data_IF_294969730037
#
_entry.id   IF_294969730037
#
_cell.length_a   1.000
_cell.length_b   1.000
_cell.length_c   1.000
_cell.angle_alpha   90.00
_cell.angle_beta   90.00
_cell.angle_gamma   90.00
#
_symmetry.space_group_name_H-M   'P 1'
#
loop_
_entity.id
_entity.type
_entity.pdbx_description
1 polymer ?
#
# COMPACT_ATOMS: atom_id res chain seq x y z
N UNK A 1 6.05 28.80 -10.48
CA UNK A 1 6.19 28.41 -10.57
C UNK A 1 6.14 26.63 -11.39
N UNK A 2 7.12 25.72 -10.05
CA UNK A 2 7.42 24.65 -11.18
C UNK A 2 6.33 23.87 -10.92
N UNK A 3 5.95 23.46 -12.56
CA UNK A 3 5.66 22.90 -13.05
C UNK A 3 5.94 21.15 -13.31
N UNK A 4 5.52 20.58 -12.05
CA UNK A 4 5.74 18.87 -11.71
C UNK A 4 5.28 18.43 -12.95
N UNK A 5 5.68 18.33 -14.09
CA UNK A 5 5.34 17.30 -15.22
C UNK A 5 5.39 15.50 -14.68
N UNK A 6 5.42 15.95 -13.76
CA UNK A 6 4.91 14.17 -13.40
C UNK A 6 3.81 13.77 -13.29
N UNK A 7 3.94 12.23 -13.79
CA UNK A 7 2.35 11.86 -13.88
C UNK A 7 2.56 10.51 -13.06
N UNK A 8 1.84 10.44 -12.30
CA UNK A 8 1.13 8.84 -11.46
C UNK A 8 1.55 7.79 -12.22
N UNK A 9 2.58 6.61 -11.83
CA UNK A 9 3.26 5.70 -12.39
C UNK A 9 1.66 4.66 -11.59
N UNK A 10 1.58 3.77 -12.42
CA UNK A 10 0.24 2.62 -11.75
C UNK A 10 1.31 1.07 -12.39
N UNK A 11 1.08 0.47 -11.17
CA UNK A 11 1.42 -0.80 -11.28
C UNK A 11 0.53 -1.89 -10.79
N UNK A 12 0.42 -2.90 -11.80
CA UNK A 12 -0.36 -4.11 -11.10
C UNK A 12 0.53 -4.98 -10.75
N UNK A 13 0.36 -5.26 -9.58
CA UNK A 13 1.44 -6.59 -8.50
C UNK A 13 0.93 -7.40 -7.91
N UNK A 14 0.83 -8.20 -7.42
CA UNK A 14 0.54 -9.48 -6.43
C UNK A 14 1.50 -9.15 -5.27
N UNK A 15 0.56 -8.78 -4.53
CA UNK A 15 0.56 -8.80 -2.38
C UNK A 15 1.40 -10.17 -2.39
N UNK A 16 2.61 -10.30 -2.25
CA UNK A 16 3.02 -11.44 -1.09
C UNK A 16 3.06 -11.67 0.22
N UNK A 17 2.51 -10.30 0.89
CA UNK A 17 2.33 -10.44 2.02
C UNK A 17 2.39 -9.31 2.60
N UNK A 18 2.16 -9.15 3.97
CA UNK A 18 2.83 -8.01 4.89
C UNK A 18 3.95 -8.36 6.15
N UNK A 19 5.15 -7.85 5.89
CA UNK A 19 6.18 -7.91 6.92
C UNK A 19 6.61 -7.44 8.04
N UNK A 20 6.24 -7.68 8.95
CA UNK A 20 6.96 -6.56 10.46
C UNK A 20 8.63 -6.70 9.78
N UNK A 21 8.84 -5.64 10.30
CA UNK A 21 10.48 -4.64 10.84
C UNK A 21 10.55 -4.04 11.69
N UNK A 22 11.52 -4.08 12.25
CA UNK A 22 12.18 -3.37 13.70
C UNK A 22 11.84 -1.63 13.46
N UNK A 23 11.36 -1.16 12.99
CA UNK A 23 11.10 0.44 12.97
C UNK A 23 9.51 0.37 12.30
N UNK A 24 8.58 -0.85 11.86
CA UNK A 24 7.13 -0.70 11.21
C UNK A 24 7.19 -1.88 10.77
N UNK A 25 6.56 -1.85 9.54
CA UNK A 25 6.08 -2.86 8.32
C UNK A 25 6.37 -2.43 6.87
N UNK A 26 6.39 -3.74 6.05
CA UNK A 26 6.22 -3.57 4.87
C UNK A 26 5.40 -4.31 3.83
N UNK A 27 4.74 -3.62 2.82
CA UNK A 27 4.09 -4.53 2.08
C UNK A 27 4.97 -5.11 0.91
N UNK A 28 5.15 -6.37 1.18
CA UNK A 28 5.95 -6.76 -0.10
C UNK A 28 5.18 -7.25 -1.20
N UNK A 29 5.52 -6.88 -2.52
CA UNK A 29 4.81 -7.43 -3.57
C UNK A 29 6.18 -8.45 -4.39
N UNK A 30 5.53 -9.10 -5.54
CA UNK A 30 6.18 -10.69 -6.12
C UNK A 30 6.63 -9.49 -7.16
N UNK A 31 8.01 -9.72 -7.81
CA UNK A 31 8.13 -9.47 -9.04
C UNK A 31 7.41 -9.73 -10.16
N UNK A 32 7.13 -8.84 -11.54
CA UNK A 32 6.42 -9.40 -12.39
C UNK A 32 7.24 -9.25 -14.03
N UNK A 33 8.64 -8.67 -14.08
CA UNK A 33 10.04 -8.74 -14.91
C UNK A 33 11.40 -8.56 -14.65
N UNK A 34 11.44 -8.24 -13.80
CA UNK A 34 13.28 -8.02 -13.35
C UNK A 34 14.06 -8.91 -12.22
N UNK A 35 12.73 -9.47 -11.52
CA UNK A 35 13.38 -10.16 -10.26
C UNK A 35 14.36 -9.58 -8.93
N UNK A 36 13.73 -8.03 -9.01
CA UNK A 36 13.84 -7.18 -8.10
C UNK A 36 12.27 -6.90 -6.99
N UNK A 37 13.00 -7.50 -5.64
CA UNK A 37 11.61 -7.34 -5.10
C UNK A 37 10.97 -5.90 -4.23
N UNK A 38 9.76 -5.50 -5.05
CA UNK A 38 9.52 -4.44 -4.45
C UNK A 38 9.03 -4.18 -3.40
N UNK A 39 8.52 -2.95 -2.76
CA UNK A 39 8.30 -3.05 -1.49
C UNK A 39 7.82 -1.58 -1.12
N UNK A 40 6.91 -1.42 0.05
CA UNK A 40 6.56 -0.43 0.39
C UNK A 40 6.53 0.07 1.95
N UNK A 41 7.19 0.51 2.41
CA UNK A 41 7.56 0.69 3.95
C UNK A 41 6.07 1.65 4.41
N UNK A 42 6.07 1.21 5.96
CA UNK A 42 5.11 2.25 6.70
C UNK A 42 5.51 1.54 7.76
N UNK A 43 4.99 3.47 8.53
CA UNK A 43 5.97 3.20 10.33
C UNK A 43 4.90 2.35 10.71
N UNK A 44 4.11 1.56 10.37
CA UNK A 44 2.58 1.16 11.67
C UNK A 44 3.07 -0.78 11.29
N UNK A 45 3.17 -1.13 12.86
CA UNK A 45 2.98 -2.70 12.87
C UNK A 45 1.82 -3.19 12.10
N UNK A 46 2.27 -4.58 11.73
CA UNK A 46 1.65 -5.65 11.15
C UNK A 46 0.00 -5.80 11.44
N UNK A 47 -0.04 -5.41 12.59
CA UNK A 47 -1.57 -5.71 13.79
C UNK A 47 -2.12 -4.29 13.72
N UNK A 48 -1.10 -3.41 13.87
CA UNK A 48 -2.16 -1.93 13.37
C UNK A 48 -2.71 -1.64 12.05
N UNK A 49 -1.88 -2.08 11.08
CA UNK A 49 -1.82 -2.14 9.74
C UNK A 49 -3.29 -2.89 9.39
N UNK A 50 -3.51 -4.06 10.20
CA UNK A 50 -4.81 -5.01 9.79
C UNK A 50 -5.82 -4.56 10.36
N UNK A 51 -5.88 -4.11 11.17
CA UNK A 51 -7.30 -3.24 12.37
C UNK A 51 -7.56 -2.43 11.37
N UNK A 52 -6.71 -1.51 10.31
CA UNK A 52 -7.17 -0.22 9.88
C UNK A 52 -7.35 -0.90 8.43
N UNK A 53 -7.34 -2.34 8.26
CA UNK A 53 -7.72 -2.89 6.90
C UNK A 53 -9.21 -3.71 7.09
N UNK A 54 -9.50 -4.18 9.02
CA UNK A 54 -10.70 -4.30 9.14
C UNK A 54 -11.71 -3.00 9.15
N UNK A 55 -11.25 -2.21 9.78
CA UNK A 55 -12.06 -1.07 9.47
C UNK A 55 -12.37 -0.62 8.33
N UNK A 56 -11.80 -0.86 7.10
CA UNK A 56 -12.36 -0.18 5.91
C UNK A 56 -13.02 -2.05 5.13
N UNK A 57 -12.75 -3.01 5.64
CA UNK A 57 -13.93 -4.13 5.54
C UNK A 57 -15.54 -4.04 5.94
N UNK A 58 -14.93 -3.91 6.75
CA UNK A 58 -16.03 -3.10 7.70
C UNK A 58 -17.37 -1.91 7.43
N UNK A 59 -16.71 -1.51 6.71
CA UNK A 59 -17.40 0.01 6.24
C UNK A 59 -16.84 0.76 7.30
N UNK A 60 -16.67 1.03 8.35
CA UNK A 60 -16.24 1.84 9.23
C UNK A 60 -15.46 3.15 8.78
N UNK A 61 -14.31 3.07 7.91
CA UNK A 61 -14.01 3.95 7.12
C UNK A 61 -13.52 3.44 5.71
N UNK A 62 -13.36 4.76 4.76
CA UNK A 62 -13.17 4.58 3.40
C UNK A 62 -11.66 4.03 2.98
N UNK A 63 -10.69 4.24 3.57
CA UNK A 63 -9.43 4.12 3.33
C UNK A 63 -8.47 3.82 4.71
N UNK A 64 -7.42 2.98 4.84
CA UNK A 64 -6.83 2.82 5.70
C UNK A 64 -5.68 3.84 5.35
N UNK A 65 -5.58 4.73 6.46
CA UNK A 65 -4.31 5.72 6.11
C UNK A 65 -3.06 5.52 6.81
N UNK A 66 -2.45 5.04 6.17
CA UNK A 66 -0.78 4.62 6.48
C UNK A 66 0.32 6.03 6.36
N UNK A 67 1.37 5.57 6.77
CA UNK A 67 2.57 6.44 6.57
C UNK A 67 3.93 5.95 6.73
N UNK A 68 4.75 6.69 5.98
CA UNK A 68 6.18 6.77 6.48
C UNK A 68 6.64 7.83 5.93
N UNK A 69 7.18 7.94 7.49
CA UNK A 69 8.07 9.47 8.22
C UNK A 69 6.84 10.45 7.11
N UNK A 70 7.35 11.40 6.59
CA UNK A 70 6.37 12.74 6.68
C UNK A 70 5.16 12.19 5.58
N UNK A 71 5.47 10.87 4.59
CA UNK A 71 4.63 10.38 3.89
C UNK A 71 3.34 10.07 4.00
N UNK A 72 2.01 10.40 3.38
CA UNK A 72 1.12 9.83 3.19
C UNK A 72 0.85 8.45 2.32
N UNK A 73 0.59 7.30 2.88
CA UNK A 73 0.15 6.14 2.51
C UNK A 73 -1.45 5.53 2.23
N UNK A 74 -1.98 5.73 1.62
CA UNK A 74 -3.53 5.46 1.66
C UNK A 74 -3.85 3.71 1.05
N UNK A 75 -4.21 3.33 1.83
CA UNK A 75 -5.32 1.95 1.08
C UNK A 75 -6.44 2.06 1.25
N UNK A 76 -6.37 1.67 -0.10
CA UNK A 76 -8.39 1.74 -0.68
C UNK A 76 -8.89 0.11 -1.17
N UNK A 77 -9.94 -0.30 -0.68
CA UNK A 77 -10.64 -1.34 -1.07
C UNK A 77 -11.38 -0.98 -2.67
N UNK A 78 -11.24 -1.25 -3.76
CA UNK A 78 -11.45 -1.13 -4.73
C UNK A 78 -13.00 -2.34 -5.52
N UNK A 79 -12.70 -3.47 -4.79
CA UNK A 79 -13.78 -4.89 -4.44
C UNK A 79 -13.63 -5.49 -3.38
N UNK A 80 -14.53 -6.66 -3.52
CA UNK A 80 -13.95 -7.90 -2.61
C UNK A 80 -12.39 -8.20 -2.49
N UNK A 81 -11.86 -8.47 -3.66
CA UNK A 81 -10.25 -8.49 -3.52
C UNK A 81 -9.82 -8.10 -3.62
N UNK A 82 -9.92 -6.54 -4.44
CA UNK A 82 -9.05 -5.67 -5.60
C UNK A 82 -8.88 -4.91 -4.28
N UNK A 83 -7.34 -4.27 -4.23
CA UNK A 83 -7.34 -3.32 -3.34
C UNK A 83 -5.86 -2.27 -3.57
N UNK A 84 -5.97 -1.15 -3.21
CA UNK A 84 -4.84 0.13 -4.40
C UNK A 84 -4.00 0.71 -3.06
N UNK A 85 -2.85 0.78 -3.08
CA UNK A 85 -1.88 1.97 -2.17
C UNK A 85 -1.80 2.79 -3.43
N UNK A 86 -1.79 4.10 -2.49
CA UNK A 86 -1.77 5.13 -2.98
C UNK A 86 -0.10 5.77 -2.05
N UNK A 87 0.90 5.63 -2.67
CA UNK A 87 1.85 5.87 -2.23
C UNK A 87 2.66 7.49 -2.63
N UNK A 88 2.45 8.22 -2.31
CA UNK A 88 2.60 9.68 -3.35
C UNK A 88 2.27 9.81 -4.37
N UNK A 89 2.92 9.99 -5.52
CA UNK A 89 2.97 9.99 -6.67
C UNK A 89 2.45 8.55 -7.26
N UNK A 90 2.79 6.92 -6.70
CA UNK A 90 2.67 6.11 -7.36
C UNK A 90 1.63 5.20 -7.19
N UNK A 91 0.41 4.42 -7.64
CA UNK A 91 0.00 3.47 -7.56
C UNK A 91 -0.11 1.87 -7.70
N UNK A 92 -0.09 1.41 -6.58
CA UNK A 92 -0.11 -0.06 -6.44
C UNK A 92 -1.53 -0.64 -6.18
N UNK A 93 -1.91 -1.48 -7.54
CA UNK A 93 -3.13 -2.60 -7.47
C UNK A 93 -2.86 -3.79 -7.41
N UNK A 94 -3.28 -4.37 -6.90
CA UNK A 94 -3.25 -6.19 -6.13
C UNK A 94 -4.29 -6.52 -5.71
N UNK A 95 -4.71 -8.09 -5.47
CA UNK A 95 -5.62 -8.63 -4.71
C UNK A 95 -5.02 -8.78 -3.60
N UNK A 96 -6.15 -9.02 -2.58
CA UNK A 96 -6.06 -9.78 -0.93
C UNK A 96 -7.32 -10.43 -1.44
N UNK A 97 -6.74 -11.88 -0.61
CA UNK A 97 -7.53 -13.04 -0.11
C UNK A 97 -7.89 -13.08 1.09
#
# INVERSE_FOLDING_TARGET
MLEIDYKPKFYKRKLKGLIQESRGSKFQFEDTLDGGASYILVDQSVEGINNRILDVINGTRDKAYLSHGMRNIDLEKLSNVKWQIWDEFDIYEFEMK
#
